data_IF_748407479321
#
_entry.id   IF_748407479321
#
_cell.length_a   1.000
_cell.length_b   1.000
_cell.length_c   1.000
_cell.angle_alpha   90.00
_cell.angle_beta   90.00
_cell.angle_gamma   90.00
#
_symmetry.space_group_name_H-M   'P 1'
#
loop_
_entity.id
_entity.type
_entity.pdbx_description
1 polymer ?
#
# COMPACT_ATOMS: atom_id res chain seq x y z
N UNK A 1 11.33 17.45 -13.86
CA UNK A 1 10.85 17.70 -12.06
C UNK A 1 10.59 19.01 -12.04
N UNK A 2 11.03 20.31 -13.32
CA UNK A 2 10.36 21.34 -12.89
C UNK A 2 8.80 21.73 -13.36
N UNK A 3 8.44 21.37 -13.99
CA UNK A 3 7.23 21.15 -14.24
C UNK A 3 5.93 20.43 -13.31
N UNK A 4 6.29 19.22 -12.82
CA UNK A 4 5.82 18.26 -11.58
C UNK A 4 5.87 19.05 -10.63
N UNK A 5 7.29 20.21 -10.16
CA UNK A 5 7.15 20.82 -8.73
C UNK A 5 6.00 22.63 -8.87
N UNK A 6 5.83 22.64 -10.10
CA UNK A 6 5.04 23.86 -10.22
C UNK A 6 3.49 23.29 -10.31
N UNK A 7 3.29 22.36 -10.47
CA UNK A 7 2.17 21.62 -10.64
C UNK A 7 1.45 20.78 -9.12
N UNK A 8 2.16 20.11 -8.88
CA UNK A 8 1.29 18.99 -7.76
C UNK A 8 2.58 19.24 -6.19
N UNK A 9 1.86 19.50 -5.21
CA UNK A 9 2.18 19.40 -3.70
C UNK A 9 1.60 17.97 -2.64
N UNK A 10 1.04 17.20 -3.80
CA UNK A 10 1.11 15.52 -3.47
C UNK A 10 1.94 14.82 -4.40
N UNK A 11 2.95 13.44 -4.00
CA UNK A 11 2.73 12.43 -5.03
C UNK A 11 3.02 11.46 -4.18
N UNK A 12 2.10 10.40 -5.19
CA UNK A 12 2.06 9.21 -4.84
C UNK A 12 3.94 8.50 -4.70
N UNK A 13 4.11 7.46 -4.14
CA UNK A 13 5.22 6.64 -4.10
C UNK A 13 4.82 5.29 -4.14
N UNK A 14 5.33 4.52 -5.22
CA UNK A 14 5.04 3.42 -5.64
C UNK A 14 5.85 2.50 -4.43
N UNK A 15 5.05 1.72 -3.63
CA UNK A 15 5.63 0.52 -2.68
C UNK A 15 5.20 -1.21 -3.14
N UNK A 16 5.10 -1.07 -4.17
CA UNK A 16 4.72 -2.38 -4.68
C UNK A 16 5.78 -3.67 -4.59
N UNK A 17 5.60 -4.61 -3.75
CA UNK A 17 6.29 -5.50 -3.13
C UNK A 17 6.93 -6.34 -4.23
N UNK A 18 6.43 -6.82 -5.02
CA UNK A 18 7.31 -7.28 -6.12
C UNK A 18 8.50 -6.58 -6.97
N UNK A 19 8.24 -5.10 -6.57
CA UNK A 19 8.99 -4.44 -7.40
C UNK A 19 10.03 -3.86 -5.72
N UNK A 20 9.23 -3.81 -5.18
CA UNK A 20 10.54 -3.47 -3.95
C UNK A 20 11.53 -4.22 -3.30
N UNK A 21 11.14 -5.87 -3.21
CA UNK A 21 11.76 -6.96 -2.87
C UNK A 21 11.33 -8.17 -3.80
N UNK A 22 12.20 -7.91 -5.05
CA UNK A 22 12.21 -8.94 -5.75
C UNK A 22 12.78 -10.20 -5.81
N UNK A 23 13.79 -9.70 -4.70
CA UNK A 23 14.47 -10.83 -4.42
C UNK A 23 14.61 -11.16 -2.43
N UNK A 24 13.96 -12.16 -2.28
CA UNK A 24 13.86 -12.40 -0.55
C UNK A 24 15.15 -11.46 0.45
N UNK A 25 14.89 -10.99 0.88
CA UNK A 25 16.00 -9.95 2.19
C UNK A 25 16.48 -8.91 1.51
N UNK A 26 16.18 -8.68 0.06
CA UNK A 26 16.89 -7.57 -1.07
C UNK A 26 16.16 -6.44 -0.68
N UNK A 27 15.15 -5.71 -0.12
CA UNK A 27 14.70 -4.47 -0.60
C UNK A 27 15.06 -3.62 -1.27
N UNK A 28 14.74 -3.41 -2.22
CA UNK A 28 15.03 -1.67 -2.75
C UNK A 28 14.76 -0.44 -2.80
N UNK A 29 15.54 -0.12 -1.04
CA UNK A 29 14.95 1.07 -0.49
C UNK A 29 15.99 2.07 -0.79
N UNK A 30 17.28 1.95 -0.65
CA UNK A 30 18.89 2.61 -1.19
C UNK A 30 18.85 2.80 -2.42
N UNK A 31 19.69 4.03 -2.66
CA UNK A 31 20.28 4.86 -4.23
C UNK A 31 20.84 3.93 -4.89
N UNK A 32 21.57 3.26 -4.72
CA UNK A 32 21.96 1.66 -5.16
C UNK A 32 21.70 0.53 -5.33
N UNK A 33 20.21 0.42 -5.48
CA UNK A 33 19.32 -0.82 -5.65
C UNK A 33 19.26 -1.11 -7.10
N UNK A 34 19.03 -2.03 -7.69
CA UNK A 34 18.82 -2.62 -8.92
C UNK A 34 17.69 -1.70 -9.61
N UNK A 35 18.30 -0.95 -11.07
CA UNK A 35 17.13 -0.50 -11.81
C UNK A 35 16.31 -1.72 -12.09
N UNK A 36 15.17 -0.85 -11.95
CA UNK A 36 13.73 -1.57 -12.63
C UNK A 36 13.07 0.33 -13.15
N UNK A 37 12.61 -0.28 -14.22
CA UNK A 37 12.17 0.86 -15.16
C UNK A 37 10.33 1.32 -14.21
N UNK A 38 10.90 2.45 -14.38
CA UNK A 38 9.43 3.01 -13.97
C UNK A 38 9.06 2.82 -12.68
N UNK A 39 10.33 2.33 -11.73
CA UNK A 39 10.26 2.19 -9.90
C UNK A 39 11.30 2.18 -9.35
N UNK A 40 11.91 3.53 -8.95
CA UNK A 40 13.05 3.99 -8.66
C UNK A 40 13.25 3.37 -7.20
N UNK A 41 14.46 3.28 -6.60
CA UNK A 41 14.32 3.38 -5.31
C UNK A 41 13.38 4.07 -4.33
N UNK A 42 12.89 3.33 -3.37
CA UNK A 42 12.17 4.55 -2.64
C UNK A 42 12.14 5.62 -1.87
N UNK A 43 14.09 5.59 -1.43
CA UNK A 43 14.76 6.58 -0.70
C UNK A 43 14.73 7.76 -1.70
N UNK A 44 15.11 7.45 -3.04
CA UNK A 44 14.60 8.62 -3.33
C UNK A 44 13.64 9.32 -4.26
N UNK A 45 12.66 8.41 -4.16
CA UNK A 45 11.41 9.45 -4.56
C UNK A 45 11.06 10.18 -2.96
N UNK A 46 11.35 9.96 -2.06
CA UNK A 46 10.97 10.63 -0.57
C UNK A 46 11.73 11.68 -0.52
N UNK A 47 13.29 11.70 -0.66
CA UNK A 47 14.10 12.60 -0.78
C UNK A 47 13.96 13.02 -1.71
N UNK A 48 13.47 13.29 -2.86
CA UNK A 48 12.82 14.06 -3.78
C UNK A 48 11.86 14.96 -3.25
N UNK A 49 10.88 14.06 -2.57
CA UNK A 49 9.63 14.91 -2.27
C UNK A 49 9.83 16.10 -0.71
N UNK A 50 10.74 15.19 0.05
CA UNK A 50 11.30 16.55 1.18
C UNK A 50 11.90 17.17 0.49
N UNK A 51 12.79 16.95 -0.65
CA UNK A 51 13.66 18.40 -1.12
C UNK A 51 12.91 19.51 -1.65
N UNK A 52 11.75 19.29 -2.47
CA UNK A 52 10.77 19.77 -3.11
C UNK A 52 9.79 20.45 -2.20
N UNK A 53 9.39 20.22 -1.06
CA UNK A 53 8.15 20.40 -0.15
C UNK A 53 7.29 19.58 -0.78
N UNK A 54 7.17 18.98 -1.30
CA UNK A 54 5.84 18.17 -1.97
C UNK A 54 5.42 16.20 -0.72
N UNK A 55 4.19 16.68 -0.52
CA UNK A 55 3.57 15.49 0.48
C UNK A 55 3.75 13.97 -0.10
N UNK A 56 4.66 13.33 0.46
CA UNK A 56 4.95 11.81 0.16
C UNK A 56 3.65 10.96 0.31
N UNK A 57 2.80 10.81 -0.68
CA UNK A 57 2.03 9.55 -0.34
C UNK A 57 2.93 7.87 -0.24
N UNK A 58 2.67 7.46 0.68
CA UNK A 58 2.87 5.52 0.58
C UNK A 58 2.15 4.94 -0.20
N UNK A 59 2.23 4.39 -1.44
CA UNK A 59 1.35 3.63 -1.83
C UNK A 59 1.74 1.74 -2.48
N UNK A 60 1.46 0.65 -1.76
CA UNK A 60 0.84 0.63 -0.59
C UNK A 60 1.53 -0.44 0.10
N UNK A 61 0.49 -0.32 1.80
CA UNK A 61 0.90 -1.78 2.55
C UNK A 61 0.69 -3.28 2.60
N UNK A 62 -0.42 -3.17 1.93
CA UNK A 62 -0.86 -4.35 1.48
C UNK A 62 -1.86 -4.40 0.15
N UNK A 63 -1.32 -4.71 -0.53
CA UNK A 63 -1.62 -5.22 -2.20
C UNK A 63 -0.96 -7.04 -2.70
N UNK A 64 -2.41 -7.66 -2.74
CA UNK A 64 -2.58 -9.40 -2.89
C UNK A 64 -1.67 -9.07 -4.67
N UNK A 65 -2.29 -8.16 -5.11
CA UNK A 65 -1.86 -7.88 -7.02
C UNK A 65 -0.31 -7.63 -7.07
N UNK A 66 0.67 -7.25 -6.46
CA UNK A 66 1.63 -6.63 -6.35
C UNK A 66 2.95 -7.87 -5.41
N UNK A 67 2.42 -8.59 -5.31
CA UNK A 67 3.31 -9.69 -3.99
C UNK A 67 4.59 -10.55 -4.64
N UNK A 68 5.66 -10.65 -4.69
CA UNK A 68 7.12 -11.27 -5.14
C UNK A 68 6.15 -12.81 -5.10
N UNK A 69 7.25 -13.58 -6.28
CA UNK A 69 7.41 -14.95 -6.55
C UNK A 69 7.50 -15.87 -5.52
N UNK A 70 9.09 -15.71 -4.39
CA UNK A 70 9.24 -16.33 -3.59
C UNK A 70 8.55 -16.27 -2.21
N UNK A 71 7.42 -15.45 -2.48
CA UNK A 71 6.03 -16.07 -1.41
C UNK A 71 5.42 -17.35 -1.06
N UNK A 72 5.53 -17.40 0.09
CA UNK A 72 4.47 -18.90 0.15
C UNK A 72 2.74 -19.17 0.53
N UNK A 73 2.45 -18.20 -0.81
CA UNK A 73 1.26 -17.79 -1.20
C UNK A 73 0.34 -18.66 -0.21
N UNK A 74 0.61 -19.68 -0.14
CA UNK A 74 -0.20 -20.88 -0.02
C UNK A 74 -0.84 -20.99 1.85
N UNK A 75 0.16 -20.34 2.52
CA UNK A 75 0.20 -20.71 3.48
C UNK A 75 -0.15 -19.07 4.27
N UNK A 76 -0.87 -19.33 5.45
CA UNK A 76 -1.55 -18.57 5.96
C UNK A 76 -0.07 -17.50 6.85
N UNK A 77 0.24 -18.58 7.70
CA UNK A 77 1.16 -17.88 8.60
C UNK A 77 2.07 -17.17 8.57
N UNK A 78 2.56 -17.98 7.12
CA UNK A 78 3.88 -17.77 6.85
C UNK A 78 3.81 -16.41 5.85
N UNK A 79 2.57 -15.93 5.12
CA UNK A 79 2.10 -14.78 4.67
C UNK A 79 2.05 -13.88 5.71
N UNK A 80 1.36 -14.59 6.68
CA UNK A 80 1.20 -13.11 8.13
C UNK A 80 2.75 -12.60 8.49
N UNK A 81 3.46 -13.59 8.71
CA UNK A 81 4.50 -13.00 8.84
C UNK A 81 5.73 -12.19 7.90
N UNK A 82 5.17 -12.61 6.85
CA UNK A 82 6.12 -11.41 5.56
C UNK A 82 5.35 -10.62 5.32
N UNK A 83 4.29 -10.26 5.67
CA UNK A 83 3.77 -9.03 5.58
C UNK A 83 3.86 -8.40 7.02
N UNK A 84 4.09 -8.73 8.12
CA UNK A 84 4.50 -8.07 9.42
C UNK A 84 5.60 -7.85 9.54
N UNK A 85 6.86 -8.77 8.96
CA UNK A 85 8.17 -8.22 8.61
C UNK A 85 8.32 -7.15 7.77
N UNK A 86 7.37 -6.65 6.49
CA UNK A 86 7.39 -5.62 5.69
C UNK A 86 6.96 -4.89 6.32
N UNK A 87 5.91 -5.09 6.94
CA UNK A 87 5.76 -3.43 7.51
C UNK A 87 6.16 -2.94 8.54
N UNK A 88 6.87 -3.41 9.25
CA UNK A 88 8.00 -3.47 9.86
C UNK A 88 9.20 -2.41 9.33
N UNK A 89 9.55 -2.88 8.40
CA UNK A 89 10.92 -2.40 7.97
C UNK A 89 10.15 -1.09 7.56
N UNK A 90 9.37 -1.35 6.85
CA UNK A 90 8.68 0.27 6.24
C UNK A 90 8.83 1.41 7.46
N UNK A 91 8.29 0.64 8.18
CA UNK A 91 7.56 1.61 9.20
C UNK A 91 9.10 2.34 9.78
N UNK A 92 10.33 1.35 10.30
CA UNK A 92 11.61 1.80 10.61
C UNK A 92 11.61 2.60 10.30
N UNK A 93 11.81 2.78 8.27
CA UNK A 93 12.40 3.55 7.65
C UNK A 93 11.77 4.86 7.37
N UNK A 94 10.52 4.82 7.22
CA UNK A 94 9.59 6.25 6.94
C UNK A 94 8.49 6.70 7.84
N UNK A 95 8.65 6.10 8.83
CA UNK A 95 7.85 6.78 9.93
C UNK A 95 8.17 8.43 10.22
N UNK A 96 6.99 8.89 10.29
CA UNK A 96 7.52 10.81 10.28
C UNK A 96 8.32 11.05 8.96
N UNK A 97 7.99 10.39 8.21
CA UNK A 97 8.71 11.32 6.56
C UNK A 97 7.58 10.84 5.57
N UNK A 98 6.44 9.98 5.70
CA UNK A 98 5.27 10.02 4.91
C UNK A 98 4.31 10.87 5.25
N UNK A 99 3.60 11.95 4.12
CA UNK A 99 2.46 12.50 4.68
C UNK A 99 0.91 11.34 5.03
N UNK A 100 1.42 10.49 4.58
CA UNK A 100 0.19 9.40 4.50
C UNK A 100 0.37 7.88 4.21
N UNK A 101 0.09 6.76 4.95
CA UNK A 101 0.03 5.89 4.32
C UNK A 101 -1.05 4.97 4.20
N UNK A 102 -0.80 4.53 2.96
CA UNK A 102 -2.24 3.60 2.25
C UNK A 102 -1.80 2.48 2.54
N UNK A 103 -2.63 1.76 3.91
CA UNK A 103 -2.76 0.35 4.23
C UNK A 103 -3.13 -0.52 3.53
N UNK A 104 -4.20 -0.67 2.75
CA UNK A 104 -4.60 -1.53 1.82
C UNK A 104 -5.53 -1.13 0.78
N UNK A 105 -4.93 -1.48 -0.62
CA UNK A 105 -5.30 -1.35 -2.05
C UNK A 105 -6.23 -2.28 -2.65
N UNK A 106 -7.80 -1.85 -3.20
CA UNK A 106 -8.54 -2.31 -4.29
C UNK A 106 -9.18 -3.69 -3.61
N UNK A 107 -9.33 -3.49 -2.37
CA UNK A 107 -10.26 -5.00 -1.79
C UNK A 107 -10.93 -5.26 -2.03
N UNK A 108 -12.19 -4.28 -2.82
CA UNK A 108 -13.46 -4.38 -3.50
C UNK A 108 -13.21 -5.41 -5.04
N UNK A 109 -12.04 -4.66 -5.75
CA UNK A 109 -12.27 -4.77 -7.06
C UNK A 109 -11.53 -6.33 -7.45
N UNK A 110 -11.46 -6.82 -6.40
CA UNK A 110 -11.09 -8.40 -6.35
C UNK A 110 -11.74 -9.65 -7.61
N UNK A 111 -12.41 -9.10 -8.27
CA UNK A 111 -13.26 -9.90 -9.01
C UNK A 111 -12.26 -10.04 -10.63
N UNK A 112 -11.91 -8.67 -10.29
CA UNK A 112 -11.22 -8.19 -11.94
C UNK A 112 -9.85 -8.55 -11.90
N UNK A 113 -9.40 -8.76 -10.64
CA UNK A 113 -7.49 -9.45 -10.47
C UNK A 113 -7.76 -10.80 -9.58
N UNK A 114 -6.33 -11.39 -10.01
CA UNK A 114 -6.40 -12.67 -9.33
C UNK A 114 -5.41 -12.85 -8.20
N UNK A 115 -6.14 -12.99 -7.06
CA UNK A 115 -5.88 -12.92 -5.92
C UNK A 115 -4.73 -14.03 -5.94
N UNK A 116 -3.45 -13.38 -5.28
CA UNK A 116 -2.25 -14.39 -5.62
C UNK A 116 -2.05 -15.24 -4.15
N UNK A 117 -2.18 -14.84 -3.41
CA UNK A 117 -2.25 -15.63 -2.28
C UNK A 117 -3.32 -15.45 -1.29
N UNK A 118 -2.92 -16.73 0.11
CA UNK A 118 -4.28 -16.50 0.53
C UNK A 118 -4.86 -15.60 1.81
N UNK A 119 -3.91 -14.63 1.61
CA UNK A 119 -4.39 -13.31 2.08
C UNK A 119 -5.65 -12.42 1.97
N UNK A 120 -5.62 -12.45 0.32
CA UNK A 120 -7.31 -11.88 -0.20
C UNK A 120 -8.29 -12.77 0.09
N UNK A 121 -8.46 -13.88 0.64
CA UNK A 121 -9.39 -14.93 0.89
C UNK A 121 -9.72 -14.59 2.62
N UNK A 122 -8.95 -13.52 3.49
CA UNK A 122 -9.60 -13.43 4.37
C UNK A 122 -10.86 -12.61 4.82
N UNK A 123 -11.52 -13.12 5.38
CA UNK A 123 -13.04 -12.18 5.67
C UNK A 123 -13.08 -10.96 6.43
N UNK A 124 -11.66 -10.20 7.30
CA UNK A 124 -11.09 -9.65 7.94
C UNK A 124 -9.83 -8.81 7.64
N UNK A 125 -10.22 -9.27 6.09
CA UNK A 125 -8.15 -8.68 5.52
C UNK A 125 -8.18 -7.18 5.65
N UNK A 126 -9.39 -6.20 5.70
CA UNK A 126 -9.20 -4.96 5.95
C UNK A 126 -8.41 -4.51 7.99
N UNK A 127 -9.28 -5.45 8.53
CA UNK A 127 -9.38 -4.82 10.01
C UNK A 127 -7.96 -5.50 10.45
N UNK A 128 -7.93 -6.70 9.69
CA UNK A 128 -6.13 -7.45 9.95
C UNK A 128 -5.27 -6.24 9.42
N UNK A 129 -5.24 -5.79 8.12
CA UNK A 129 -4.38 -4.39 7.25
C UNK A 129 -4.13 -3.83 8.60
N UNK A 130 -5.24 -2.75 9.00
CA UNK A 130 -5.09 -1.68 9.78
C UNK A 130 -4.44 -1.73 11.22
N UNK A 131 -4.78 -3.07 12.18
CA UNK A 131 -4.28 -3.66 13.22
C UNK A 131 -2.84 -3.75 12.73
N UNK A 132 -2.45 -4.50 11.96
CA UNK A 132 -1.26 -4.38 11.05
C UNK A 132 -0.27 -3.05 11.15
N UNK A 133 -0.70 -2.12 10.70
CA UNK A 133 -0.56 -1.22 10.29
C UNK A 133 -0.55 -0.23 11.62
N UNK A 134 -1.68 -0.15 12.00
CA UNK A 134 -1.18 0.66 13.44
C UNK A 134 -0.18 0.16 14.79
N UNK A 135 0.39 -1.28 14.55
CA UNK A 135 0.82 -1.77 15.29
C UNK A 135 2.39 -1.32 14.86
N UNK A 136 2.86 -1.22 14.06
CA UNK A 136 4.22 0.11 13.94
C UNK A 136 3.92 1.09 13.66
N UNK A 137 2.99 1.72 13.03
CA UNK A 137 2.65 3.23 12.77
C UNK A 137 1.35 3.57 13.36
N UNK A 138 1.76 3.75 14.76
CA UNK A 138 0.71 4.41 15.71
C UNK A 138 0.01 5.82 15.50
N UNK A 139 1.06 6.20 15.37
CA UNK A 139 0.97 7.92 14.87
C UNK A 139 1.00 8.32 13.43
N UNK A 140 0.91 7.47 13.00
CA UNK A 140 1.08 7.91 11.33
C UNK A 140 -0.69 7.90 10.75
N UNK A 141 -0.62 9.05 9.59
CA UNK A 141 -2.26 8.94 8.97
C UNK A 141 -2.53 7.83 7.80
N UNK A 142 -3.26 6.78 8.50
CA UNK A 142 -3.50 5.81 7.45
C UNK A 142 -4.70 5.71 6.98
N UNK A 143 -4.56 5.20 5.94
CA UNK A 143 -6.14 5.75 4.55
C UNK A 143 -6.19 3.97 3.84
N UNK A 144 -6.89 4.25 3.47
CA UNK A 144 -7.69 3.00 2.16
C UNK A 144 -8.13 3.69 1.13
N UNK A 145 -7.44 2.67 0.28
CA UNK A 145 -7.71 3.22 -1.11
C UNK A 145 -8.71 2.36 -1.95
N UNK A 146 -9.65 2.45 -2.74
CA UNK A 146 -10.71 1.27 -3.96
C UNK A 146 -10.54 2.20 -5.14
N UNK A 147 -11.16 1.12 -6.17
CA UNK A 147 -11.31 1.87 -7.32
C UNK A 147 -12.84 2.25 -7.65
N UNK A 148 -13.14 3.04 -8.15
CA UNK A 148 -14.77 3.44 -9.36
C UNK A 148 -15.76 3.37 -8.24
N UNK A 149 -15.73 4.09 -6.95
CA UNK A 149 -16.78 4.00 -5.90
C UNK A 149 -17.82 4.77 -6.80
N UNK A 150 -17.72 6.02 -7.50
CA UNK A 150 -18.53 7.10 -7.34
C UNK A 150 -19.09 6.72 -9.00
N UNK A 151 -18.64 6.41 -9.61
CA UNK A 151 -18.76 5.34 -11.31
C UNK A 151 -20.19 4.56 -11.05
N UNK A 152 -19.78 3.64 -9.71
CA UNK A 152 -20.52 2.42 -9.51
C UNK A 152 -22.24 2.77 -9.12
N UNK A 153 -21.90 4.04 -7.98
CA UNK A 153 -22.78 4.71 -7.61
C UNK A 153 -23.73 5.54 -8.70
N UNK A 154 -23.05 5.75 -9.52
CA UNK A 154 -23.41 6.62 -10.37
C UNK A 154 -23.94 5.88 -11.80
N UNK A 155 -23.89 4.75 -12.40
CA UNK A 155 -24.15 3.89 -13.49
C UNK A 155 -25.35 2.82 -12.97
N UNK A 156 -25.00 2.31 -11.53
CA UNK A 156 -25.77 1.18 -11.58
C UNK A 156 -26.81 1.27 -9.98
N UNK A 157 -26.87 3.06 -9.51
CA UNK A 157 -28.09 3.46 -8.75
C UNK A 157 -28.34 2.89 -7.53
N UNK A 158 -27.12 2.22 -6.88
CA UNK A 158 -26.75 1.60 -5.83
C UNK A 158 -25.77 2.02 -4.95
N UNK A 159 -25.66 1.54 -3.57
CA UNK A 159 -24.65 2.00 -2.67
C UNK A 159 -23.78 1.25 -3.34
N UNK A 160 -22.37 1.86 -3.41
CA UNK A 160 -21.18 1.22 -3.43
C UNK A 160 -20.57 0.02 -2.82
N UNK A 161 -20.11 -0.78 -2.78
CA UNK A 161 -19.09 -1.98 -1.60
C UNK A 161 -18.61 -0.82 -1.11
N UNK A 162 -17.55 0.02 -1.86
CA UNK A 162 -17.03 1.28 -0.81
C UNK A 162 -17.41 1.49 0.32
N UNK A 163 -19.01 2.31 0.13
CA UNK A 163 -19.75 3.03 1.14
C UNK A 163 -20.11 2.46 2.26
N UNK A 164 -20.28 0.42 1.99
CA UNK A 164 -20.61 -0.34 2.79
C UNK A 164 -19.57 -1.25 3.41
N UNK A 165 -18.21 -0.54 3.35
CA UNK A 165 -16.84 -0.77 3.70
C UNK A 165 -16.46 0.25 4.73
N UNK A 166 -16.49 1.27 4.26
CA UNK A 166 -16.53 3.18 5.14
C UNK A 166 -17.23 2.42 6.35
N UNK A 167 -18.48 2.45 6.47
CA UNK A 167 -19.48 2.27 7.47
C UNK A 167 -19.09 1.09 8.17
N UNK A 168 -18.49 -0.29 7.46
CA UNK A 168 -17.90 -1.48 8.65
C UNK A 168 -17.29 -0.40 9.02
N UNK A 169 -16.16 -0.11 8.85
CA UNK A 169 -14.67 0.52 9.49
C UNK A 169 -15.40 1.52 10.61
N UNK A 170 -16.38 2.45 10.07
CA UNK A 170 -16.90 3.59 11.27
C UNK A 170 -17.56 2.89 12.41
N UNK A 171 -17.96 1.98 12.19
CA UNK A 171 -18.68 1.04 13.31
C UNK A 171 -18.16 -0.06 14.36
N UNK A 172 -16.54 -0.30 13.81
CA UNK A 172 -15.91 -1.70 14.11
C UNK A 172 -14.38 -0.40 14.81
N UNK A 173 -14.63 0.88 15.32
CA UNK A 173 -13.96 1.44 16.14
C UNK A 173 -13.57 1.61 17.71
#
# INVERSE_FOLDING_TARGET
EKAFKELFNLATVPFYWNTLEPEQGKPRFSEDSPFILRRPPTDLCVEFCEKQGIAPKLHCLVYDNYIPDWLPKGDMKQMEYYYEKRVSEIAERYAGRMYEFEVINETLSTRWWHNQSVISGRRDVVEWAFALAKKYLPNEKLIINDGYPLAEAAIMNYRSTYFLQLEKCLLNK
#
